data_IF_249586846041
#
_entry.id   IF_249586846041
#
_cell.length_a   1.000
_cell.length_b   1.000
_cell.length_c   1.000
_cell.angle_alpha   90.00
_cell.angle_beta   90.00
_cell.angle_gamma   90.00
#
_symmetry.space_group_name_H-M   'P 1'
#
loop_
_entity.id
_entity.type
_entity.pdbx_description
1 polymer ?
2 non-polymer ?
3 water ?
#
# COMPACT_ATOMS: atom_id res chain seq x y z
N UNK A 4 7.34 23.68 -4.75
CA UNK A 4 6.04 23.55 -4.03
C UNK A 4 6.27 23.00 -2.62
N UNK A 5 5.29 23.22 -1.74
CA UNK A 5 5.36 22.75 -0.36
C UNK A 5 5.33 21.22 -0.30
N UNK A 6 6.17 20.64 0.55
CA UNK A 6 6.22 19.18 0.67
C UNK A 6 6.09 18.69 2.11
N UNK A 7 4.86 18.57 2.59
CA UNK A 7 4.63 18.09 3.95
C UNK A 7 4.95 16.60 4.07
N UNK A 8 5.60 16.23 5.17
CA UNK A 8 5.98 14.85 5.45
C UNK A 8 4.87 14.09 6.19
N UNK A 9 4.49 12.93 5.67
CA UNK A 9 3.48 12.11 6.31
C UNK A 9 4.15 10.86 6.88
N UNK A 10 3.42 10.11 7.69
CA UNK A 10 3.96 8.89 8.28
C UNK A 10 3.00 7.75 8.03
N UNK A 11 3.53 6.62 7.57
CA UNK A 11 2.70 5.46 7.30
C UNK A 11 3.38 4.17 7.73
N UNK A 12 2.58 3.12 7.87
CA UNK A 12 3.10 1.80 8.21
C UNK A 12 2.98 1.02 6.91
N UNK A 13 3.96 0.17 6.64
CA UNK A 13 3.96 -0.61 5.42
C UNK A 13 3.90 -2.11 5.72
N UNK A 14 3.12 -2.83 4.93
CA UNK A 14 2.94 -4.27 5.06
C UNK A 14 3.24 -4.90 3.71
N UNK A 15 4.11 -5.91 3.71
CA UNK A 15 4.46 -6.59 2.48
C UNK A 15 3.64 -7.86 2.27
N UNK A 16 3.29 -8.14 1.02
CA UNK A 16 2.55 -9.35 0.72
C UNK A 16 3.52 -10.48 1.06
N UNK A 17 3.01 -11.57 1.62
CA UNK A 17 3.87 -12.68 1.99
C UNK A 17 3.21 -14.02 1.67
N UNK A 18 4.03 -15.01 1.33
CA UNK A 18 3.52 -16.34 1.03
C UNK A 18 3.21 -17.00 2.37
N UNK A 19 1.99 -17.50 2.51
CA UNK A 19 1.56 -18.15 3.74
C UNK A 19 1.88 -19.64 3.73
N UNK A 20 2.06 -20.20 4.93
CA UNK A 20 2.38 -21.61 5.08
C UNK A 20 1.36 -22.45 4.33
N UNK A 21 1.83 -23.42 3.52
CA UNK A 21 0.93 -24.28 2.76
C UNK A 21 -0.18 -24.86 3.62
N UNK A 22 -1.42 -24.72 3.15
CA UNK A 22 -2.56 -25.24 3.88
C UNK A 22 -3.59 -25.77 2.90
N UNK A 23 -3.66 -27.09 2.78
CA UNK A 23 -4.60 -27.74 1.88
C UNK A 23 -6.00 -27.14 2.02
N UNK A 24 -6.57 -26.71 0.90
CA UNK A 24 -7.91 -26.14 0.92
C UNK A 24 -8.88 -27.01 0.15
N UNK A 25 -10.17 -26.90 0.47
CA UNK A 25 -11.21 -27.69 -0.20
C UNK A 25 -10.83 -29.17 -0.25
N UNK A 26 -11.40 -29.95 0.65
CA UNK A 26 -11.10 -31.37 0.70
C UNK A 26 -9.61 -31.55 1.02
N UNK A 27 -8.99 -30.46 1.46
CA UNK A 27 -7.59 -30.50 1.82
C UNK A 27 -6.66 -30.96 0.72
N UNK A 28 -6.95 -30.60 -0.53
CA UNK A 28 -6.07 -30.97 -1.63
C UNK A 28 -4.71 -30.36 -1.28
N UNK A 29 -3.61 -31.10 -1.52
CA UNK A 29 -2.28 -30.58 -1.20
C UNK A 29 -2.04 -29.22 -1.85
N UNK A 30 -1.46 -28.30 -1.09
CA UNK A 30 -1.17 -26.95 -1.58
C UNK A 30 -0.12 -26.96 -2.69
N UNK A 31 -0.25 -26.03 -3.63
CA UNK A 31 0.69 -25.90 -4.74
C UNK A 31 1.78 -24.92 -4.32
N UNK A 32 3.04 -25.29 -4.55
CA UNK A 32 4.15 -24.42 -4.17
C UNK A 32 4.26 -23.23 -5.13
N UNK A 33 3.85 -23.44 -6.38
CA UNK A 33 3.90 -22.40 -7.39
C UNK A 33 2.65 -21.51 -7.30
N UNK A 34 1.85 -21.75 -6.28
CA UNK A 34 0.64 -20.97 -6.07
C UNK A 34 0.29 -20.90 -4.58
N UNK A 35 1.15 -20.25 -3.78
CA UNK A 35 0.94 -20.10 -2.34
C UNK A 35 -0.21 -19.16 -2.03
N UNK A 36 -0.58 -19.10 -0.76
CA UNK A 36 -1.64 -18.20 -0.32
C UNK A 36 -0.93 -16.92 0.07
N UNK A 37 -1.23 -15.84 -0.63
CA UNK A 37 -0.60 -14.54 -0.39
C UNK A 37 -1.47 -13.63 0.47
N UNK A 38 -0.89 -13.07 1.52
CA UNK A 38 -1.61 -12.16 2.41
C UNK A 38 -0.65 -11.30 3.21
N UNK A 39 -1.20 -10.35 3.96
CA UNK A 39 -0.37 -9.45 4.77
C UNK A 39 -0.30 -9.94 6.21
N UNK A 40 0.79 -9.59 6.92
CA UNK A 40 0.95 -10.00 8.32
C UNK A 40 0.11 -9.12 9.25
N UNK A 41 -0.04 -9.54 10.50
CA UNK A 41 -0.84 -8.79 11.49
C UNK A 41 -0.20 -7.46 11.82
N UNK A 42 1.11 -7.47 11.99
CA UNK A 42 1.83 -6.25 12.32
C UNK A 42 2.64 -5.69 11.16
N UNK A 43 2.89 -4.38 11.19
CA UNK A 43 3.65 -3.70 10.15
C UNK A 43 5.07 -4.22 10.01
N UNK A 44 5.54 -4.32 8.76
CA UNK A 44 6.90 -4.77 8.51
C UNK A 44 7.81 -3.56 8.76
N UNK A 45 7.33 -2.39 8.36
CA UNK A 45 8.07 -1.14 8.54
C UNK A 45 7.11 -0.22 9.30
N UNK A 46 7.65 0.63 10.16
CA UNK A 46 6.80 1.49 10.96
C UNK A 46 7.16 2.97 10.93
N UNK A 47 6.13 3.81 10.99
CA UNK A 47 6.31 5.25 11.00
C UNK A 47 7.32 5.72 9.95
N UNK A 48 7.14 5.25 8.72
CA UNK A 48 8.04 5.61 7.62
C UNK A 48 7.68 6.98 7.05
N UNK A 49 8.70 7.83 6.82
CA UNK A 49 8.51 9.18 6.28
C UNK A 49 8.29 9.19 4.77
N UNK A 50 7.36 10.02 4.33
CA UNK A 50 7.04 10.15 2.91
C UNK A 50 6.30 11.46 2.67
N UNK A 51 6.08 11.78 1.40
CA UNK A 51 5.34 12.98 1.04
C UNK A 51 4.63 12.68 -0.27
N UNK A 52 3.48 13.32 -0.49
CA UNK A 52 2.72 13.03 -1.71
C UNK A 52 2.59 14.16 -2.72
N UNK A 53 2.33 13.76 -3.97
CA UNK A 53 2.07 14.69 -5.07
C UNK A 53 0.99 13.99 -5.89
N UNK A 54 0.57 14.63 -6.99
CA UNK A 54 -0.49 14.09 -7.85
C UNK A 54 -1.64 13.53 -7.02
N UNK A 55 -2.01 14.22 -5.95
CA UNK A 55 -3.09 13.75 -5.10
C UNK A 55 -4.44 13.84 -5.81
N UNK A 56 -5.26 12.83 -5.60
CA UNK A 56 -6.57 12.74 -6.21
C UNK A 56 -7.59 12.45 -5.12
N UNK A 57 -8.74 13.10 -5.19
CA UNK A 57 -9.79 12.90 -4.20
C UNK A 57 -10.99 12.32 -4.91
N UNK A 58 -11.96 11.81 -4.15
CA UNK A 58 -13.16 11.24 -4.75
C UNK A 58 -14.30 11.29 -3.75
N UNK A 59 -15.52 11.44 -4.25
CA UNK A 59 -16.68 11.50 -3.38
C UNK A 59 -17.15 10.06 -3.19
N UNK A 60 -17.20 9.61 -1.94
CA UNK A 60 -17.61 8.24 -1.66
C UNK A 60 -18.97 8.15 -0.99
N UNK A 61 -19.60 9.29 -0.74
CA UNK A 61 -20.91 9.31 -0.11
C UNK A 61 -21.59 10.65 -0.33
N UNK A 62 -22.92 10.65 -0.31
CA UNK A 62 -23.70 11.88 -0.48
C UNK A 62 -24.78 11.99 0.59
N UNK A 63 -25.25 13.21 0.82
CA UNK A 63 -26.28 13.49 1.80
C UNK A 63 -26.06 12.70 3.09
N UNK A 64 -25.02 13.05 3.86
CA UNK A 64 -24.05 14.11 3.59
C UNK A 64 -22.91 13.66 2.67
N UNK A 65 -22.17 14.63 2.16
CA UNK A 65 -21.05 14.35 1.27
C UNK A 65 -19.84 13.83 2.01
N UNK A 66 -19.02 13.05 1.31
CA UNK A 66 -17.81 12.49 1.90
C UNK A 66 -16.74 12.40 0.83
N UNK A 67 -15.60 13.03 1.10
CA UNK A 67 -14.52 12.99 0.14
C UNK A 67 -13.25 12.49 0.78
N UNK A 68 -12.60 11.55 0.10
CA UNK A 68 -11.36 10.96 0.59
C UNK A 68 -10.32 11.00 -0.53
N UNK A 69 -9.08 10.67 -0.20
CA UNK A 69 -8.03 10.63 -1.20
C UNK A 69 -8.17 9.30 -1.93
N UNK A 70 -8.20 9.35 -3.25
CA UNK A 70 -8.33 8.14 -4.04
C UNK A 70 -6.96 7.55 -4.32
N UNK A 71 -6.00 8.42 -4.58
CA UNK A 71 -4.65 7.97 -4.86
C UNK A 71 -3.67 9.13 -4.84
N UNK A 72 -2.39 8.80 -4.83
CA UNK A 72 -1.34 9.80 -4.83
C UNK A 72 -0.02 9.14 -5.12
N UNK A 73 0.90 9.93 -5.63
CA UNK A 73 2.22 9.43 -5.92
C UNK A 73 3.00 9.59 -4.62
N UNK A 74 3.40 8.48 -4.02
CA UNK A 74 4.15 8.53 -2.78
C UNK A 74 5.65 8.61 -3.03
N UNK A 75 6.33 9.45 -2.26
CA UNK A 75 7.78 9.60 -2.37
C UNK A 75 8.36 9.08 -1.05
N UNK A 76 9.23 8.08 -1.15
CA UNK A 76 9.85 7.43 0.00
C UNK A 76 11.36 7.57 -0.02
N UNK A 77 11.99 7.46 1.15
CA UNK A 77 13.45 7.56 1.23
C UNK A 77 13.97 6.33 0.50
N UNK A 78 15.13 6.43 -0.11
CA UNK A 78 15.71 5.32 -0.85
C UNK A 78 16.02 4.12 0.07
N UNK A 79 16.34 4.41 1.33
CA UNK A 79 16.65 3.36 2.30
C UNK A 79 15.44 2.51 2.65
N UNK A 80 14.25 3.00 2.31
CA UNK A 80 13.02 2.26 2.60
C UNK A 80 12.81 1.04 1.69
N UNK A 81 12.23 -0.02 2.25
CA UNK A 81 11.95 -1.26 1.52
C UNK A 81 10.55 -1.12 0.92
N UNK A 82 10.49 -0.74 -0.35
CA UNK A 82 9.21 -0.54 -1.04
C UNK A 82 8.97 -1.64 -2.06
N UNK A 83 7.80 -2.25 -2.00
CA UNK A 83 7.43 -3.33 -2.91
C UNK A 83 6.02 -3.10 -3.43
N UNK A 84 5.76 -3.46 -4.68
CA UNK A 84 4.42 -3.26 -5.20
C UNK A 84 3.48 -4.24 -4.50
N UNK A 85 2.23 -3.81 -4.36
CA UNK A 85 1.20 -4.58 -3.68
C UNK A 85 1.40 -4.44 -2.18
N UNK A 86 2.29 -3.53 -1.80
CA UNK A 86 2.51 -3.26 -0.39
C UNK A 86 1.24 -2.59 0.10
N UNK A 87 0.92 -2.77 1.38
CA UNK A 87 -0.24 -2.10 1.95
C UNK A 87 0.33 -1.04 2.88
N UNK A 88 -0.05 0.22 2.68
CA UNK A 88 0.44 1.25 3.57
C UNK A 88 -0.75 1.84 4.31
N UNK A 89 -0.53 2.14 5.59
CA UNK A 89 -1.56 2.71 6.43
C UNK A 89 -1.17 4.15 6.76
N UNK A 90 -1.97 5.10 6.30
CA UNK A 90 -1.73 6.51 6.56
C UNK A 90 -3.01 7.09 7.13
N UNK A 91 -2.91 7.60 8.36
CA UNK A 91 -4.06 8.18 9.05
C UNK A 91 -5.27 7.26 9.08
N UNK A 92 -5.02 6.01 9.46
CA UNK A 92 -6.06 5.00 9.56
C UNK A 92 -6.69 4.50 8.27
N UNK A 93 -6.12 4.86 7.13
CA UNK A 93 -6.69 4.36 5.89
C UNK A 93 -5.70 3.46 5.17
N UNK A 94 -6.23 2.47 4.46
CA UNK A 94 -5.44 1.51 3.71
C UNK A 94 -5.19 1.94 2.27
N UNK A 95 -3.97 1.72 1.79
CA UNK A 95 -3.59 2.05 0.42
C UNK A 95 -2.72 0.92 -0.10
N UNK A 96 -2.83 0.64 -1.39
CA UNK A 96 -2.02 -0.40 -2.00
C UNK A 96 -1.14 0.24 -3.05
N UNK A 97 0.13 -0.13 -3.09
CA UNK A 97 1.04 0.40 -4.11
C UNK A 97 0.72 -0.35 -5.40
N UNK A 98 0.24 0.37 -6.41
CA UNK A 98 -0.15 -0.27 -7.66
C UNK A 98 0.86 -0.27 -8.79
N UNK A 99 0.86 0.81 -9.56
CA UNK A 99 1.78 0.90 -10.69
C UNK A 99 3.21 0.66 -10.21
N UNK A 100 4.13 0.39 -11.15
CA UNK A 100 5.54 0.14 -10.83
C UNK A 100 6.16 1.31 -10.09
N UNK A 101 7.19 1.04 -9.31
CA UNK A 101 7.88 2.09 -8.58
C UNK A 101 9.11 2.48 -9.39
N UNK A 102 9.77 3.56 -8.99
CA UNK A 102 10.97 4.00 -9.70
C UNK A 102 11.74 5.02 -8.89
N UNK A 103 12.99 5.25 -9.29
CA UNK A 103 13.86 6.19 -8.61
C UNK A 103 13.97 7.53 -9.34
N UNK A 104 13.72 8.60 -8.59
CA UNK A 104 13.81 9.95 -9.11
C UNK A 104 14.11 10.84 -7.90
N UNK A 105 15.12 11.69 -8.04
CA UNK A 105 15.52 12.60 -6.97
C UNK A 105 15.92 11.84 -5.71
N UNK A 106 16.59 10.71 -5.90
CA UNK A 106 17.06 9.89 -4.79
C UNK A 106 15.93 9.34 -3.91
N UNK A 107 14.74 9.22 -4.49
CA UNK A 107 13.59 8.72 -3.74
C UNK A 107 12.89 7.60 -4.49
N UNK A 108 12.15 6.76 -3.77
CA UNK A 108 11.37 5.73 -4.43
C UNK A 108 10.06 6.44 -4.72
N UNK A 109 9.60 6.37 -5.96
CA UNK A 109 8.33 6.99 -6.30
C UNK A 109 7.39 5.87 -6.70
N UNK A 110 6.17 5.90 -6.19
CA UNK A 110 5.22 4.85 -6.51
C UNK A 110 3.82 5.34 -6.21
N UNK A 111 2.86 4.92 -7.02
CA UNK A 111 1.47 5.30 -6.85
C UNK A 111 0.77 4.43 -5.82
N UNK A 112 0.04 5.08 -4.91
CA UNK A 112 -0.72 4.37 -3.89
C UNK A 112 -2.20 4.57 -4.24
N UNK A 113 -3.02 3.53 -4.08
CA UNK A 113 -4.43 3.65 -4.41
C UNK A 113 -5.32 3.16 -3.26
N UNK A 114 -6.38 3.92 -2.99
CA UNK A 114 -7.35 3.61 -1.94
C UNK A 114 -7.71 2.13 -1.98
N UNK A 115 -7.41 1.43 -0.89
CA UNK A 115 -7.66 0.00 -0.80
C UNK A 115 -9.05 -0.43 -1.24
N UNK A 116 -10.09 0.10 -0.58
CA UNK A 116 -11.46 -0.29 -0.90
C UNK A 116 -12.03 0.15 -2.25
N UNK A 117 -11.19 0.66 -3.13
CA UNK A 117 -11.65 1.07 -4.45
C UNK A 117 -11.13 0.06 -5.46
N UNK A 118 -10.41 -0.94 -4.96
CA UNK A 118 -9.85 -2.00 -5.79
C UNK A 118 -10.90 -3.06 -6.08
X LIG B 1 0.48 12.38 9.17
X LIG B 1 -0.74 11.90 9.87
X LIG B 1 1.06 13.53 9.91
X LIG B 1 1.48 11.29 9.11
X LIG B 1 0.12 12.81 7.80
X LIG C 1 -9.99 1.97 3.41
X LIG C 1 -10.00 0.51 3.12
X LIG C 1 -9.30 2.21 4.70
X LIG C 1 -9.26 2.68 2.32
X LIG C 1 -11.38 2.48 3.48
#
# INVERSE_FOLDING_TARGET
XSYRQMLIHRCDIYHEAAQAPSAGRFGIPADRLQPVISYPDTPDEQDVPCYFTEKTQQLIQEEPDQTVYHSFLVHFPLSADIRVNDKIIWENHKYILKLPKRIRHHHWEVVAVRDESLLEHHHHHH
PO4 P O1 O2 O3 O4
PO4 P O1 O2 O3 O4
#
